data_IF_054894177101
#
_entry.id   IF_054894177101
#
_cell.length_a   1.000
_cell.length_b   1.000
_cell.length_c   1.000
_cell.angle_alpha   90.00
_cell.angle_beta   90.00
_cell.angle_gamma   90.00
#
_symmetry.space_group_name_H-M   'P 1'
#
loop_
_entity.id
_entity.type
_entity.pdbx_description
1 polymer ?
#
# COMPACT_ATOMS: atom_id res chain seq x y z
N UNK A 1 -3.32 -12.49 -19.00
CA UNK A 1 -4.51 -11.99 -17.86
C UNK A 1 -4.17 -11.62 -16.78
N UNK A 2 -3.42 -11.88 -15.56
CA UNK A 2 -3.27 -11.29 -14.69
C UNK A 2 -2.26 -10.51 -14.91
N UNK A 3 -1.10 -10.45 -16.21
CA UNK A 3 -0.21 -9.59 -15.64
C UNK A 3 -0.76 -8.20 -16.00
N UNK A 4 -1.84 -8.31 -17.67
CA UNK A 4 -1.95 -7.24 -17.78
C UNK A 4 -2.97 -6.26 -16.41
N UNK A 5 -3.26 -6.82 -15.68
CA UNK A 5 -4.33 -6.09 -14.93
C UNK A 5 -3.29 -6.04 -13.53
N UNK A 6 -2.12 -6.50 -12.97
CA UNK A 6 -1.31 -6.23 -12.18
C UNK A 6 -0.47 -5.06 -12.78
N UNK A 7 -0.43 -4.65 -14.29
CA UNK A 7 0.60 -3.87 -14.81
C UNK A 7 0.01 -2.42 -14.41
N UNK A 8 -1.70 -2.93 -14.42
CA UNK A 8 -2.24 -1.78 -14.71
C UNK A 8 -2.27 -1.53 -13.27
N UNK A 9 -2.56 -2.13 -12.32
CA UNK A 9 -2.54 -1.69 -10.44
C UNK A 9 -0.78 -0.95 -10.27
N UNK A 10 -0.06 -1.54 -11.08
CA UNK A 10 1.52 -1.17 -10.56
C UNK A 10 1.91 0.20 -11.42
N UNK A 11 1.02 0.66 -12.65
CA UNK A 11 1.29 1.77 -12.90
C UNK A 11 0.48 2.99 -12.31
N UNK A 12 -0.28 2.66 -11.34
CA UNK A 12 -0.78 3.45 -10.51
C UNK A 12 0.07 3.72 -9.33
N UNK A 13 -0.02 2.52 -8.37
CA UNK A 13 1.52 2.32 -7.78
C UNK A 13 2.48 3.23 -7.64
N UNK A 14 2.98 2.74 -9.04
CA UNK A 14 4.26 3.64 -9.46
C UNK A 14 4.37 4.95 -9.57
N UNK A 15 3.10 5.49 -10.33
CA UNK A 15 3.13 7.03 -9.85
C UNK A 15 2.72 7.28 -8.93
N UNK A 16 2.22 6.72 -7.37
CA UNK A 16 2.15 7.11 -6.59
C UNK A 16 3.32 7.34 -5.71
N UNK A 17 4.23 6.27 -5.87
CA UNK A 17 5.64 6.14 -5.24
C UNK A 17 6.09 7.07 -5.71
N UNK A 18 6.54 7.88 -7.20
CA UNK A 18 7.06 9.01 -7.62
C UNK A 18 7.13 10.49 -6.22
N UNK A 19 5.52 10.18 -5.47
CA UNK A 19 4.96 11.00 -4.70
C UNK A 19 5.57 11.15 -2.81
N UNK A 20 6.13 9.80 -3.48
CA UNK A 20 7.08 9.56 -2.39
C UNK A 20 6.69 9.59 -1.07
N UNK A 21 6.34 9.93 -0.30
CA UNK A 21 6.64 9.47 1.20
C UNK A 21 4.94 9.63 2.24
N UNK A 22 4.19 9.41 1.50
CA UNK A 22 2.63 9.27 1.80
C UNK A 22 2.33 8.14 1.55
N UNK A 23 1.67 7.15 2.47
CA UNK A 23 0.95 5.77 1.93
C UNK A 23 -0.54 6.74 1.42
N UNK A 24 -0.50 6.32 0.09
CA UNK A 24 -2.16 6.54 -0.32
C UNK A 24 -2.52 5.35 -1.43
N UNK A 25 -3.38 4.90 -0.24
CA UNK A 25 -4.54 3.47 -1.37
C UNK A 25 -4.96 4.49 -2.72
N UNK A 26 -5.40 3.76 -3.51
CA UNK A 26 -6.28 4.25 -4.70
C UNK A 26 -7.33 4.20 -4.17
N UNK A 27 -8.28 5.26 -4.68
CA UNK A 27 -9.87 5.13 -4.56
C UNK A 27 -10.53 3.99 -4.88
N UNK A 28 -9.75 3.65 -6.04
CA UNK A 28 -10.47 2.56 -6.56
C UNK A 28 -10.72 0.76 -5.84
N UNK A 29 -9.51 1.16 -4.77
CA UNK A 29 -9.18 -0.43 -4.24
C UNK A 29 -10.49 0.08 -3.17
N UNK A 30 -11.15 1.20 -2.54
CA UNK A 30 -11.87 1.23 -1.50
C UNK A 30 -13.10 0.31 -1.89
N UNK A 31 -13.68 -0.47 -0.55
CA UNK A 31 -14.43 -1.44 -0.82
C UNK A 31 -14.18 -2.32 -1.87
N UNK A 32 -12.85 -2.77 -1.92
CA UNK A 32 -12.81 -3.89 -2.88
C UNK A 32 -11.59 -4.33 -2.62
N UNK A 33 -10.93 -5.83 -2.39
CA UNK A 33 -10.14 -6.48 -1.67
C UNK A 33 -9.25 -7.45 -2.78
N UNK A 34 -8.17 -6.46 -3.69
CA UNK A 34 -7.58 -7.51 -4.62
C UNK A 34 -6.72 -8.51 -3.91
N UNK A 35 -5.95 -9.58 -4.12
CA UNK A 35 -5.26 -10.49 -3.82
C UNK A 35 -4.04 -9.72 -3.36
N UNK A 36 -3.22 -9.16 -4.62
CA UNK A 36 -2.12 -8.69 -4.34
C UNK A 36 -1.93 -7.91 -5.49
N UNK A 37 -0.56 -6.99 -5.69
CA UNK A 37 -0.19 -6.61 -7.25
C UNK A 37 1.29 -6.29 -7.41
N UNK A 38 1.74 -6.59 -8.67
CA UNK A 38 3.07 -6.72 -9.02
C UNK A 38 3.46 -5.18 -9.58
N UNK A 39 4.55 -4.47 -8.96
CA UNK A 39 5.36 -3.53 -9.90
C UNK A 39 5.98 -4.19 -10.88
N UNK A 40 6.44 -3.60 -11.81
CA UNK A 40 7.41 -3.65 -13.02
C UNK A 40 8.37 -2.81 -12.86
N UNK A 41 9.33 -3.08 -13.04
CA UNK A 41 10.23 -1.78 -13.41
C UNK A 41 10.37 -1.02 -15.09
N UNK A 42 11.11 -0.34 -15.69
CA UNK A 42 10.84 0.20 -16.99
C UNK A 42 11.19 -1.08 -17.96
N UNK A 43 12.09 -2.18 -17.42
CA UNK A 43 12.64 -2.97 -18.59
C UNK A 43 11.57 -4.34 -18.20
N UNK A 44 10.31 -4.48 -18.07
CA UNK A 44 9.50 -5.10 -17.54
C UNK A 44 10.02 -6.27 -16.65
N UNK A 45 10.32 -6.08 -15.63
CA UNK A 45 11.06 -7.01 -14.62
C UNK A 45 10.65 -6.80 -13.43
N UNK A 46 10.15 -7.55 -12.46
CA UNK A 46 9.32 -7.80 -11.20
C UNK A 46 10.29 -6.78 -10.11
N UNK A 47 9.33 -6.31 -9.54
CA UNK A 47 10.03 -5.28 -8.36
C UNK A 47 9.66 -5.26 -7.65
N UNK A 48 8.24 -4.96 -6.93
CA UNK A 48 7.86 -5.18 -5.80
C UNK A 48 6.42 -6.20 -6.10
N UNK A 49 6.35 -6.44 -4.64
CA UNK A 49 4.45 -7.32 -4.81
C UNK A 49 3.86 -7.14 -3.67
N UNK A 50 2.82 -6.62 -3.31
CA UNK A 50 1.85 -5.99 -2.24
C UNK A 50 1.07 -6.80 -2.13
N UNK A 51 0.71 -7.80 -0.86
CA UNK A 51 -0.65 -8.41 -0.98
C UNK A 51 -1.31 -7.90 0.27
N UNK A 52 -2.23 -7.70 -0.45
CA UNK A 52 -3.45 -7.30 0.23
C UNK A 52 -4.17 -7.94 1.67
N UNK A 53 -4.67 -7.01 2.47
CA UNK A 53 -5.23 -8.43 3.43
C UNK A 53 -6.59 -7.20 4.14
N UNK A 54 -7.78 -7.92 4.01
CA UNK A 54 -8.67 -6.97 4.37
C UNK A 54 -9.77 -7.37 5.33
N UNK A 55 -10.18 -6.39 5.96
CA UNK A 55 -11.46 -7.07 6.87
C UNK A 55 -12.67 -7.92 6.19
N UNK A 56 -13.79 -7.46 6.77
CA UNK A 56 -15.10 -8.35 6.61
C UNK A 56 -15.99 -7.39 5.82
N UNK A 57 -15.52 -6.36 5.49
CA UNK A 57 -16.22 -5.46 4.71
C UNK A 57 -15.17 -4.89 3.39
N UNK A 58 -14.20 -6.09 3.11
CA UNK A 58 -13.58 -5.56 1.90
C UNK A 58 -12.59 -4.73 2.05
N UNK A 59 -12.43 -3.69 3.53
CA UNK A 59 -11.53 -2.67 3.57
C UNK A 59 -9.80 -3.06 3.48
N UNK A 60 -8.98 -2.85 2.98
CA UNK A 60 -7.56 -3.12 3.30
C UNK A 60 -7.03 -2.37 4.30
N UNK A 61 -6.73 -3.72 5.26
CA UNK A 61 -6.70 -3.26 6.66
C UNK A 61 -5.02 -3.63 6.76
N UNK A 62 -4.25 -4.57 5.45
CA UNK A 62 -2.97 -4.62 5.99
C UNK A 62 -2.42 -4.82 4.48
N UNK A 63 -1.00 -4.28 3.91
CA UNK A 63 -0.28 -4.41 2.84
C UNK A 63 1.07 -5.23 3.58
N UNK A 64 1.17 -6.58 2.61
CA UNK A 64 2.46 -7.27 3.11
C UNK A 64 3.43 -6.45 2.06
N UNK A 65 4.65 -6.08 1.81
CA UNK A 65 5.32 -5.63 0.81
C UNK A 65 6.47 -6.77 0.53
N UNK A 66 6.92 -7.36 -0.60
CA UNK A 66 8.03 -7.78 -1.36
C UNK A 66 8.43 -7.35 -2.31
N UNK A 67 10.07 -7.31 -2.13
CA UNK A 67 11.15 -6.87 -2.88
C UNK A 67 11.42 -8.39 -4.02
N UNK A 68 11.56 -7.92 -5.34
CA UNK A 68 11.95 -9.09 -5.90
C UNK A 68 13.47 -9.35 -5.57
N UNK A 69 14.33 -10.48 -5.47
CA UNK A 69 15.61 -10.81 -5.35
C UNK A 69 16.13 -11.58 -6.58
N UNK A 70 16.49 -10.76 -7.47
CA UNK A 70 17.36 -11.30 -8.93
C UNK A 70 17.94 -12.86 -8.42
N UNK A 71 19.03 -12.61 -7.90
CA UNK A 71 19.76 -13.60 -7.25
C UNK A 71 18.93 -14.95 -6.71
N UNK A 72 18.07 -15.05 -6.15
CA UNK A 72 17.58 -16.15 -5.29
C UNK A 72 16.21 -16.39 -6.09
N UNK A 73 15.89 -15.48 -7.28
CA UNK A 73 14.44 -15.77 -8.14
C UNK A 73 13.29 -16.00 -6.99
N UNK A 74 13.47 -15.03 -5.95
CA UNK A 74 12.25 -14.76 -5.31
C UNK A 74 12.26 -13.84 -4.49
N UNK A 75 10.86 -13.41 -3.78
CA UNK A 75 10.29 -12.48 -3.74
C UNK A 75 10.49 -12.60 -1.69
N UNK A 76 10.90 -11.51 -1.73
CA UNK A 76 11.92 -11.14 -0.04
C UNK A 76 10.50 -10.06 0.56
N UNK A 77 10.37 -10.78 1.90
CA UNK A 77 9.90 -9.60 2.72
C UNK A 77 10.33 -8.58 2.93
N UNK A 78 9.28 -7.41 2.68
CA UNK A 78 10.63 -6.00 2.80
C UNK A 78 9.82 -4.78 4.19
N UNK A 79 8.55 -5.40 4.82
CA UNK A 79 7.46 -4.87 5.48
C UNK A 79 6.75 -5.17 5.29
N UNK A 80 5.81 -4.22 6.06
CA UNK A 80 4.28 -3.87 5.87
C UNK A 80 3.60 -2.90 6.08
N UNK A 81 2.65 -2.24 5.49
CA UNK A 81 1.68 -1.09 6.23
C UNK A 81 0.35 -1.67 6.74
N UNK A 82 0.23 -1.64 8.10
CA UNK A 82 -0.97 -1.72 8.81
C UNK A 82 -2.20 -0.50 8.87
N UNK A 83 -3.23 -0.08 8.78
CA UNK A 83 -4.20 0.99 8.31
C UNK A 83 -5.71 0.43 10.00
N UNK A 84 -6.20 1.69 10.06
CA UNK A 84 -6.94 1.66 10.67
C UNK A 84 -7.99 2.17 9.17
N UNK A 85 -9.10 2.16 9.68
CA UNK A 85 -10.16 2.25 8.89
C UNK A 85 -11.64 2.93 9.36
N UNK A 86 -12.22 4.26 9.05
CA UNK A 86 -13.72 4.04 9.21
C UNK A 86 -14.47 2.95 9.13
N UNK A 87 -15.76 3.43 9.42
CA UNK A 87 -16.82 3.07 9.03
C UNK A 87 -17.15 3.09 7.53
N UNK A 88 -16.25 4.02 6.55
CA UNK A 88 -16.88 3.67 5.38
C UNK A 88 -15.52 3.28 4.41
N UNK A 89 -14.79 2.57 4.86
CA UNK A 89 -13.69 2.08 4.42
C UNK A 89 -12.26 3.08 4.11
N UNK A 90 -12.61 4.36 4.78
CA UNK A 90 -11.41 5.38 4.46
C UNK A 90 -10.49 5.04 6.02
N UNK A 91 -9.14 5.31 5.37
CA UNK A 91 -7.75 5.16 5.82
C UNK A 91 -8.23 6.43 6.98
N UNK A 92 -7.60 5.96 8.21
CA UNK A 92 -7.28 7.60 9.23
C UNK A 92 -6.20 7.29 9.41
N UNK A 93 -5.35 5.71 9.38
CA UNK A 93 -3.69 5.88 9.98
C UNK A 93 -3.28 4.77 9.39
N UNK A 94 -2.24 5.34 8.71
CA UNK A 94 -1.68 3.89 8.36
C UNK A 94 -0.03 3.55 9.20
N UNK A 95 0.66 2.93 9.47
CA UNK A 95 1.33 2.71 10.07
C UNK A 95 2.46 1.75 9.55
N UNK A 96 3.73 2.16 8.65
CA UNK A 96 4.74 1.12 8.48
C UNK A 96 5.62 0.67 8.98
N UNK A 97 5.96 -0.59 9.15
CA UNK A 97 6.66 -1.67 9.33
C UNK A 97 7.90 -1.70 8.32
N UNK A 98 9.27 -1.77 9.13
CA UNK A 98 10.29 -2.79 8.60
C UNK A 98 10.10 -4.14 8.23
N UNK A 99 11.41 -4.99 7.06
CA UNK A 99 11.09 -6.12 7.43
C UNK A 99 11.22 -7.28 8.91
N UNK A 100 11.96 -5.92 9.73
CA UNK A 100 12.32 -6.55 11.07
C UNK A 100 11.15 -6.22 12.43
N UNK A 101 10.28 -5.89 11.93
CA UNK A 101 8.51 -4.95 12.61
C UNK A 101 9.03 -4.32 13.15
N UNK A 102 10.17 -3.11 13.14
CA UNK A 102 10.29 -2.01 13.36
C UNK A 102 9.10 -1.05 13.09
N UNK A 103 8.47 -0.11 13.54
CA UNK A 103 7.34 0.77 13.14
C UNK A 103 8.55 2.08 12.63
N UNK A 104 8.12 2.58 11.23
CA UNK A 104 8.77 3.57 10.71
C UNK A 104 8.04 4.61 10.89
N UNK A 105 7.34 5.06 9.95
CA UNK A 105 6.37 5.89 10.20
C UNK A 105 4.86 5.64 9.97
N UNK A 106 4.27 6.68 11.02
CA UNK A 106 2.75 7.06 10.96
C UNK A 106 2.72 8.04 10.19
N UNK A 107 1.41 7.87 9.31
CA UNK A 107 0.76 9.31 8.72
C UNK A 107 -1.13 8.74 8.83
N UNK A 108 -1.51 10.14 9.57
CA UNK A 108 -3.13 10.48 9.81
C UNK A 108 -3.77 10.98 9.06
N UNK A 109 -4.69 10.93 8.34
CA UNK A 109 -5.84 11.19 7.19
C UNK A 109 -6.75 11.87 8.02
N UNK A 110 -7.31 13.01 7.11
CA UNK A 110 -8.69 13.32 7.89
C UNK A 110 -9.67 13.79 6.50
N UNK A 111 -10.60 13.78 6.70
CA UNK A 111 -11.38 13.98 5.49
C UNK A 111 -12.48 14.62 5.37
N UNK A 112 -13.46 15.55 4.60
CA UNK A 112 -14.18 16.06 4.82
C UNK A 112 -15.98 15.38 3.88
N UNK A 113 -16.68 15.24 4.75
CA UNK A 113 -18.48 15.03 4.79
C UNK A 113 -17.74 13.20 4.81
N UNK A 114 -18.93 12.69 3.42
CA UNK A 114 -18.50 11.26 3.02
C UNK A 114 -18.10 11.14 1.57
N UNK A 115 -17.20 12.05 1.59
CA UNK A 115 -16.11 11.58 0.73
C UNK A 115 -14.92 11.13 0.60
N UNK A 116 -13.98 10.22 -0.27
CA UNK A 116 -12.65 9.62 0.19
C UNK A 116 -11.84 10.84 -0.38
N UNK A 117 -12.24 11.78 -0.60
CA UNK A 117 -10.84 12.65 -1.03
C UNK A 117 -10.28 13.37 0.22
N UNK A 118 -9.00 12.97 0.27
CA UNK A 118 -8.40 13.38 1.84
C UNK A 118 -7.96 15.29 1.92
N UNK A 119 -8.66 15.37 2.89
CA UNK A 119 -8.52 16.65 3.24
C UNK A 119 -6.73 17.50 3.88
N UNK A 120 -6.50 16.53 5.09
CA UNK A 120 -4.97 16.66 5.02
C UNK A 120 -4.61 15.15 5.51
N UNK A 121 -2.79 15.05 5.45
CA UNK A 121 -2.75 14.45 6.01
C UNK A 121 -1.25 14.46 7.02
N UNK A 122 -1.07 13.70 7.55
CA UNK A 122 0.26 14.17 8.75
C UNK A 122 0.71 13.14 8.74
N UNK A 123 2.10 13.34 8.42
CA UNK A 123 3.44 12.35 8.38
C UNK A 123 4.03 12.23 10.14
N UNK A 124 4.52 11.47 10.55
CA UNK A 124 6.15 11.44 11.84
C UNK A 124 6.35 10.34 11.81
N UNK A 125 7.38 10.56 12.40
CA UNK A 125 8.67 9.28 12.31
C UNK A 125 8.35 8.41 13.69
N UNK A 126 8.47 7.04 14.21
CA UNK A 126 8.66 6.81 15.26
C UNK A 126 10.12 7.24 15.89
N UNK A 127 10.44 7.40 16.96
CA UNK A 127 12.02 7.60 17.31
C UNK A 127 12.41 6.34 17.73
N UNK A 128 13.48 5.95 17.28
CA UNK A 128 14.11 5.08 18.03
C UNK A 128 14.65 3.72 17.24
#
# INVERSE_FOLDING_TARGET
>A
MKRVLFTLVACLVGISSLMAQSFSLPGYLFGRCPDYSITYDKNDAQEQKDVYICDGNKSVVRIDSYKWNSSSSDWVYDGKTVMENDNQGRTLVAISYSAADVAGEKTEYTYTGNGYEKVSGTSSSFAG
#
